data_IF_980987185374
#
_entry.id   IF_980987185374
#
_cell.length_a   1.000
_cell.length_b   1.000
_cell.length_c   1.000
_cell.angle_alpha   90.00
_cell.angle_beta   90.00
_cell.angle_gamma   90.00
#
_symmetry.space_group_name_H-M   'P 1'
#
loop_
_entity.id
_entity.type
_entity.pdbx_description
1 polymer ?
#
# COMPACT_ATOMS: atom_id res chain seq x y z
N UNK A 1 42.27 7.43 18.42
CA UNK A 1 41.49 7.72 17.34
C UNK A 1 40.25 6.70 17.29
N UNK A 2 39.11 7.67 18.38
CA UNK A 2 37.83 6.69 18.13
C UNK A 2 37.81 7.15 16.65
N UNK A 3 37.85 6.29 15.53
CA UNK A 3 36.74 6.34 14.37
C UNK A 3 35.20 6.22 14.93
N UNK A 4 35.05 7.57 15.08
CA UNK A 4 33.47 7.05 15.45
C UNK A 4 32.77 6.40 14.47
N UNK A 5 33.03 5.35 13.50
CA UNK A 5 31.80 4.99 12.91
C UNK A 5 31.12 3.58 13.24
N UNK A 6 30.68 3.08 13.07
CA UNK A 6 29.31 2.16 13.45
C UNK A 6 28.41 1.71 12.28
N UNK A 7 28.77 0.28 11.91
CA UNK A 7 27.92 -0.41 10.77
C UNK A 7 26.62 -0.88 11.61
N UNK A 8 25.78 -0.42 10.96
CA UNK A 8 24.33 -1.42 11.70
C UNK A 8 23.97 -2.80 10.24
N UNK A 9 23.40 -3.48 10.47
CA UNK A 9 23.10 -4.62 9.46
C UNK A 9 21.70 -5.05 9.73
N UNK A 10 20.54 -4.73 9.46
CA UNK A 10 19.09 -5.48 9.64
C UNK A 10 19.11 -6.45 9.04
N UNK A 11 18.61 -7.08 9.21
CA UNK A 11 18.38 -8.40 8.28
C UNK A 11 16.67 -8.98 8.80
N UNK A 12 15.08 -8.79 8.48
CA UNK A 12 13.96 -9.96 8.53
C UNK A 12 13.43 -9.87 7.73
N UNK A 13 13.22 -11.67 7.91
CA UNK A 13 12.57 -12.86 7.23
C UNK A 13 11.26 -12.76 7.33
N UNK A 14 10.19 -12.63 6.64
CA UNK A 14 8.91 -13.76 7.27
C UNK A 14 8.41 -14.59 6.14
N UNK A 15 8.56 -15.90 6.78
CA UNK A 15 7.14 -17.12 5.57
C UNK A 15 5.76 -17.30 6.63
N UNK A 16 4.95 -16.67 5.47
CA UNK A 16 3.87 -17.12 5.63
C UNK A 16 2.94 -18.00 4.77
N UNK A 17 2.82 -19.19 5.52
CA UNK A 17 2.39 -20.74 4.18
C UNK A 17 0.70 -20.68 4.22
N UNK A 18 -0.12 -20.69 4.11
CA UNK A 18 -1.48 -20.58 3.67
C UNK A 18 -2.07 -21.52 2.85
N UNK A 19 -2.86 -22.41 3.43
CA UNK A 19 -3.67 -23.18 2.66
C UNK A 19 -5.46 -23.57 2.85
N UNK A 20 -6.09 -23.15 2.24
CA UNK A 20 -7.62 -23.24 2.51
C UNK A 20 -8.26 -23.71 1.19
N UNK A 21 -9.28 -23.61 1.10
CA UNK A 21 -10.60 -24.25 -0.05
C UNK A 21 -10.06 -23.18 -1.08
N UNK A 22 -10.36 -23.60 -2.79
CA UNK A 22 -9.82 -22.92 -3.49
C UNK A 22 -10.92 -21.78 -3.46
N UNK A 23 -11.88 -21.66 -3.23
CA UNK A 23 -13.63 -20.76 -3.21
C UNK A 23 -12.77 -20.01 -1.98
N UNK A 24 -13.27 -18.73 -2.37
CA UNK A 24 -13.30 -17.84 -0.91
C UNK A 24 -14.86 -18.29 -0.35
N UNK A 25 -14.17 -17.89 1.22
CA UNK A 25 -14.98 -18.53 2.13
C UNK A 25 -16.75 -17.41 2.06
N UNK A 26 -16.09 -16.47 1.96
CA UNK A 26 -17.31 -15.38 1.36
C UNK A 26 -18.40 -16.24 0.50
N UNK A 27 -17.53 -16.25 -0.71
CA UNK A 27 -18.85 -17.11 -1.94
C UNK A 27 -19.55 -17.96 -1.22
N UNK A 28 -18.61 -19.05 -0.73
CA UNK A 28 -19.29 -20.43 0.01
C UNK A 28 -20.59 -20.00 0.96
N UNK A 29 -20.49 -19.32 1.87
CA UNK A 29 -21.23 -18.14 2.57
C UNK A 29 -22.26 -17.41 1.74
N UNK A 30 -22.00 -16.55 1.03
CA UNK A 30 -23.36 -15.88 0.06
C UNK A 30 -24.26 -17.15 -0.77
N UNK A 31 -23.30 -18.21 -0.92
CA UNK A 31 -24.37 -19.10 -1.98
C UNK A 31 -25.01 -20.31 -0.36
N UNK A 32 -24.72 -20.34 0.31
CA UNK A 32 -25.17 -20.95 1.87
C UNK A 32 -26.40 -19.86 2.04
N UNK A 33 -26.49 -18.53 1.68
CA UNK A 33 -27.66 -18.14 2.18
C UNK A 33 -28.52 -17.99 0.90
N UNK A 34 -28.13 -18.45 -0.61
CA UNK A 34 -28.86 -18.51 -1.90
C UNK A 34 -29.28 -19.34 -1.83
N UNK A 35 -29.12 -20.93 -1.47
CA UNK A 35 -29.26 -22.03 -1.36
C UNK A 35 -30.77 -22.46 -0.39
N UNK A 36 -31.60 -23.02 -1.71
CA UNK A 36 -32.74 -23.54 -0.61
C UNK A 36 -32.59 -24.66 -0.20
N UNK A 37 -33.18 -24.90 0.75
CA UNK A 37 -32.19 -26.17 1.77
C UNK A 37 -33.69 -27.12 1.48
N UNK A 38 -34.39 -26.57 1.09
CA UNK A 38 -35.86 -27.96 0.44
C UNK A 38 -35.54 -28.45 -1.05
N UNK A 39 -34.40 -28.25 -1.90
CA UNK A 39 -34.62 -27.56 -3.50
C UNK A 39 -33.37 -29.23 -3.31
N UNK A 40 -32.40 -29.07 -2.02
CA UNK A 40 -31.17 -30.30 -2.57
C UNK A 40 -30.91 -31.00 -1.16
N UNK A 41 -30.19 -31.44 -0.96
CA UNK A 41 -29.22 -32.02 -0.09
C UNK A 41 -27.74 -31.95 -0.11
N UNK A 42 -27.29 -31.42 0.64
CA UNK A 42 -25.91 -31.02 0.67
C UNK A 42 -25.15 -31.98 0.03
N UNK A 43 -25.50 -33.11 0.27
CA UNK A 43 -24.38 -34.62 -0.36
C UNK A 43 -25.77 -35.72 -0.52
N UNK A 44 -25.92 -36.77 -1.12
CA UNK A 44 -26.47 -37.49 -1.13
C UNK A 44 -25.69 -38.83 -0.40
N UNK A 45 -26.13 -39.37 -0.12
CA UNK A 45 -25.63 -41.21 0.39
C UNK A 45 -24.67 -41.93 -1.06
N UNK A 46 -23.81 -42.99 -0.46
CA UNK A 46 -23.35 -43.40 -1.65
C UNK A 46 -24.11 -44.86 -1.87
N UNK A 47 -23.77 -45.09 -3.19
CA UNK A 47 -24.31 -46.33 -3.81
C UNK A 47 -23.47 -47.67 -4.33
N UNK A 48 -23.59 -48.16 -4.44
CA UNK A 48 -23.23 -49.56 -4.82
C UNK A 48 -22.45 -49.20 -6.19
N UNK A 49 -22.93 -48.41 -7.07
CA UNK A 49 -23.85 -48.66 -8.87
C UNK A 49 -22.04 -48.03 -9.61
N UNK A 50 -21.08 -47.21 -8.88
CA UNK A 50 -20.11 -46.65 -8.96
C UNK A 50 -18.87 -47.30 -8.63
N UNK A 51 -18.63 -48.58 -8.30
CA UNK A 51 -17.57 -49.01 -7.77
C UNK A 51 -16.46 -48.27 -6.97
N UNK A 52 -16.62 -47.01 -6.69
CA UNK A 52 -15.42 -46.41 -6.31
C UNK A 52 -16.17 -45.00 -5.18
N UNK A 53 -15.81 -44.63 -4.49
CA UNK A 53 -16.17 -43.37 -3.51
C UNK A 53 -16.00 -42.36 -3.92
N UNK A 54 -17.19 -41.52 -4.20
CA UNK A 54 -16.88 -39.94 -4.21
C UNK A 54 -18.41 -39.51 -3.40
N UNK A 55 -17.80 -37.67 -3.26
CA UNK A 55 -18.88 -37.15 -2.66
C UNK A 55 -19.91 -36.87 -4.10
N UNK A 56 -21.13 -36.98 -3.33
CA UNK A 56 -22.28 -36.88 -4.49
C UNK A 56 -22.85 -35.29 -4.32
N UNK A 57 -22.48 -34.45 -4.43
CA UNK A 57 -23.23 -33.12 -4.26
C UNK A 57 -24.58 -33.01 -4.96
N UNK A 58 -25.69 -32.26 -3.80
CA UNK A 58 -27.40 -32.28 -4.72
C UNK A 58 -26.70 -31.33 -5.32
N UNK A 59 -27.63 -30.84 -5.94
CA UNK A 59 -27.82 -29.37 -7.16
C UNK A 59 -29.40 -29.89 -7.60
N UNK A 60 -29.70 -28.65 -8.30
CA UNK A 60 -30.87 -28.79 -9.18
C UNK A 60 -30.72 -28.37 -10.76
N UNK A 61 -31.50 -28.12 -11.41
CA UNK A 61 -30.95 -27.62 -12.59
C UNK A 61 -31.13 -26.38 -13.08
N UNK A 62 -31.54 -25.50 -11.99
CA UNK A 62 -31.44 -23.92 -11.85
C UNK A 62 -30.71 -23.58 -11.00
N UNK A 63 -30.17 -24.71 -9.68
CA UNK A 63 -29.38 -24.23 -8.98
C UNK A 63 -28.54 -25.44 -8.96
N UNK A 64 -27.14 -25.10 -10.06
CA UNK A 64 -25.63 -25.91 -10.28
C UNK A 64 -24.42 -25.65 -8.67
N UNK A 65 -24.93 -24.78 -8.42
CA UNK A 65 -23.86 -24.45 -7.21
C UNK A 65 -24.18 -25.10 -6.11
N UNK A 66 -23.41 -26.05 -5.27
CA UNK A 66 -23.88 -26.14 -3.69
C UNK A 66 -22.74 -25.50 -3.13
N UNK A 67 -23.29 -25.44 -1.76
CA UNK A 67 -22.15 -24.48 -0.86
C UNK A 67 -21.40 -24.86 -0.21
N UNK A 68 -21.56 -26.44 0.16
CA UNK A 68 -20.66 -28.03 0.60
C UNK A 68 -19.56 -27.96 -0.13
N UNK A 69 -19.88 -27.80 -2.21
CA UNK A 69 -19.53 -28.50 -2.64
C UNK A 69 -18.08 -27.32 -2.77
N UNK A 70 -18.36 -25.92 -2.70
CA UNK A 70 -17.20 -25.14 -3.08
C UNK A 70 -15.88 -25.23 -1.90
N UNK A 71 -16.49 -25.51 -0.76
CA UNK A 71 -15.47 -26.05 0.29
C UNK A 71 -15.03 -27.10 -0.15
N UNK A 72 -15.38 -28.36 -0.43
CA UNK A 72 -14.63 -29.77 -1.04
C UNK A 72 -14.14 -29.91 -2.49
N UNK A 73 -13.91 -29.02 -3.13
CA UNK A 73 -13.65 -28.99 -4.49
C UNK A 73 -12.22 -29.39 -4.60
N UNK A 74 -11.31 -28.52 -3.83
CA UNK A 74 -10.20 -27.87 -4.06
C UNK A 74 -9.49 -27.32 -2.85
N UNK A 75 -8.44 -27.02 -3.28
CA UNK A 75 -7.64 -25.77 -2.05
C UNK A 75 -6.53 -25.09 -3.06
N UNK A 76 -6.10 -24.37 -2.73
CA UNK A 76 -5.03 -23.22 -2.71
C UNK A 76 -3.78 -23.45 -1.79
N UNK A 77 -3.14 -23.31 -1.93
CA UNK A 77 -1.70 -23.26 -1.54
C UNK A 77 -1.03 -21.68 -1.74
N UNK A 78 -1.21 -21.15 -0.57
CA UNK A 78 -0.07 -19.59 -0.40
C UNK A 78 1.06 -19.50 -0.03
N UNK A 79 1.92 -19.29 -0.49
CA UNK A 79 3.15 -18.83 -0.15
C UNK A 79 3.56 -17.31 -0.15
N UNK A 80 3.63 -16.82 1.06
CA UNK A 80 4.16 -15.15 1.25
C UNK A 80 5.59 -15.06 1.80
N UNK A 81 6.73 -14.60 0.77
CA UNK A 81 7.61 -14.76 1.43
C UNK A 81 8.54 -13.13 1.18
N UNK A 82 8.76 -12.59 2.58
CA UNK A 82 9.25 -11.45 2.44
C UNK A 82 10.39 -11.24 3.55
N UNK A 83 11.55 -10.08 2.58
CA UNK A 83 12.42 -9.97 3.62
C UNK A 83 12.70 -8.19 3.20
N UNK A 84 12.95 -7.89 4.34
CA UNK A 84 13.38 -6.27 4.78
C UNK A 84 14.97 -6.61 5.43
N UNK A 85 16.67 -6.14 4.70
CA UNK A 85 17.67 -5.81 4.76
C UNK A 85 17.88 -4.67 4.79
N UNK A 86 18.37 -3.91 5.37
CA UNK A 86 19.18 -2.61 5.68
C UNK A 86 20.82 -2.77 6.11
N UNK A 87 21.64 -2.24 5.91
CA UNK A 87 22.58 -1.96 6.07
C UNK A 87 22.90 -0.61 6.33
N UNK A 88 23.64 0.06 7.50
CA UNK A 88 23.26 1.58 7.58
C UNK A 88 24.82 1.51 8.44
N UNK A 89 25.56 2.64 7.55
CA UNK A 89 26.85 3.43 7.90
C UNK A 89 26.87 4.48 8.84
N UNK A 90 27.44 4.80 10.06
CA UNK A 90 27.16 5.89 10.84
C UNK A 90 28.57 6.48 10.94
N UNK A 91 28.78 7.80 10.76
CA UNK A 91 30.19 7.96 11.09
C UNK A 91 30.06 10.09 11.96
N UNK A 92 30.55 9.53 13.18
CA UNK A 92 30.73 10.76 13.84
C UNK A 92 31.71 11.97 13.26
N UNK A 93 31.59 13.03 12.63
CA UNK A 93 31.80 13.83 12.31
C UNK A 93 32.99 14.78 13.21
N UNK A 94 32.72 14.84 14.22
CA UNK A 94 32.98 15.57 15.43
C UNK A 94 34.27 16.98 15.33
N UNK A 95 35.06 15.91 14.98
CA UNK A 95 36.55 15.87 14.76
C UNK A 95 36.66 16.88 13.49
N UNK A 96 35.77 17.04 12.81
CA UNK A 96 35.28 18.21 11.48
C UNK A 96 34.92 19.76 11.82
N UNK A 97 34.13 19.29 12.27
CA UNK A 97 32.61 20.50 13.12
C UNK A 97 31.68 19.70 14.31
N UNK A 98 31.99 20.31 15.68
CA UNK A 98 31.48 19.59 16.89
C UNK A 98 29.75 19.30 16.49
N UNK A 99 29.45 18.07 16.58
CA UNK A 99 28.02 17.44 16.57
C UNK A 99 27.74 17.17 15.08
N UNK A 100 28.87 16.88 14.24
CA UNK A 100 28.26 16.38 13.26
C UNK A 100 28.54 15.30 12.77
N UNK A 101 27.38 14.21 11.97
CA UNK A 101 26.97 13.02 11.96
C UNK A 101 26.27 12.93 10.43
N UNK A 102 27.62 12.17 9.98
CA UNK A 102 26.90 11.20 8.01
C UNK A 102 26.57 10.35 8.60
N UNK A 103 25.50 9.59 8.42
CA UNK A 103 24.57 8.62 7.82
C UNK A 103 24.11 8.25 6.40
N UNK A 104 24.61 6.97 5.92
CA UNK A 104 24.30 6.30 4.93
C UNK A 104 23.90 4.96 5.24
N UNK A 105 22.72 4.82 4.16
CA UNK A 105 22.02 3.22 4.21
C UNK A 105 21.44 2.63 3.14
N UNK A 106 21.62 1.86 2.51
CA UNK A 106 21.01 0.83 1.91
C UNK A 106 20.06 -0.18 2.28
N UNK A 107 18.76 0.03 1.69
CA UNK A 107 17.43 -0.94 2.72
C UNK A 107 16.73 -1.65 0.67
N UNK A 108 17.19 -2.89 1.05
CA UNK A 108 15.96 -4.16 0.05
C UNK A 108 15.21 -4.30 0.77
N UNK A 109 13.78 -4.45 0.31
CA UNK A 109 12.73 -5.20 0.41
C UNK A 109 12.33 -6.08 -0.30
N UNK A 110 11.76 -6.84 -0.20
CA UNK A 110 11.23 -8.18 -1.07
C UNK A 110 10.12 -8.63 -0.61
N UNK A 111 8.98 -8.56 -1.81
CA UNK A 111 8.08 -9.40 -1.24
C UNK A 111 7.48 -10.30 -2.21
N UNK A 112 7.36 -11.51 -1.95
CA UNK A 112 7.10 -12.28 -3.05
C UNK A 112 6.06 -13.29 -2.58
N UNK A 113 4.56 -13.80 -3.44
CA UNK A 113 3.64 -14.12 -3.15
C UNK A 113 3.89 -15.50 -4.47
N UNK A 114 3.61 -16.40 -3.90
CA UNK A 114 2.90 -18.05 -4.68
C UNK A 114 1.70 -18.83 -4.46
N UNK A 115 0.90 -18.42 -5.34
CA UNK A 115 -0.15 -19.15 -4.98
C UNK A 115 -0.56 -20.30 -5.96
N UNK A 116 -0.93 -21.21 -5.96
CA UNK A 116 -1.14 -23.24 -6.79
C UNK A 116 -2.81 -23.18 -6.46
N UNK A 117 -3.35 -23.18 -7.16
CA UNK A 117 -4.90 -23.48 -6.93
C UNK A 117 -4.98 -25.39 -7.50
N UNK A 118 -5.21 -25.92 -6.69
CA UNK A 118 -5.61 -27.69 -6.67
C UNK A 118 -7.50 -27.73 -6.65
N UNK A 119 -8.02 -28.23 -8.01
CA UNK A 119 -9.52 -28.68 -7.93
C UNK A 119 -9.56 -29.95 -8.40
N UNK A 120 -10.85 -30.21 -8.34
CA UNK A 120 -11.07 -31.18 -9.30
C UNK A 120 -12.83 -30.09 -9.62
N UNK A 121 -13.06 -31.52 -10.56
CA UNK A 121 -14.44 -30.49 -11.02
C UNK A 121 -15.87 -31.70 -10.43
N UNK A 122 -16.26 -31.27 -9.54
CA UNK A 122 -17.30 -32.56 -9.05
C UNK A 122 -18.43 -33.12 -9.44
N UNK A 123 -18.61 -34.44 -9.19
CA UNK A 123 -19.85 -34.81 -9.13
C UNK A 123 -21.36 -34.20 -8.54
N UNK A 124 -21.95 -33.94 -9.47
CA UNK A 124 -23.65 -33.00 -9.21
C UNK A 124 -24.67 -34.21 -9.75
N UNK A 125 -25.51 -34.29 -8.36
CA UNK A 125 -26.49 -35.13 -8.34
C UNK A 125 -27.76 -34.28 -8.38
N UNK A 126 -29.28 -34.87 -8.93
CA UNK A 126 -30.28 -34.07 -8.53
C UNK A 126 -31.44 -35.63 -7.68
N UNK A 127 -32.21 -35.41 -6.86
CA UNK A 127 -33.21 -36.19 -6.56
C UNK A 127 -34.19 -36.27 -7.98
N UNK A 128 -34.38 -37.46 -7.84
CA UNK A 128 -35.62 -37.58 -8.55
C UNK A 128 -36.58 -38.25 -8.13
N UNK A 129 -36.25 -38.87 -6.89
CA UNK A 129 -37.00 -40.07 -6.34
C UNK A 129 -36.60 -40.49 -4.84
N UNK A 130 -37.65 -40.66 -4.28
CA UNK A 130 -37.40 -41.25 -2.42
C UNK A 130 -38.24 -41.98 -2.79
N UNK A 131 -37.83 -43.23 -1.84
CA UNK A 131 -38.65 -43.94 -1.66
C UNK A 131 -38.52 -44.30 0.28
N UNK A 132 -39.76 -43.67 0.32
CA UNK A 132 -39.95 -43.32 2.26
C UNK A 132 -40.34 -45.10 3.04
N UNK A 133 -40.02 -45.76 1.41
CA UNK A 133 -40.34 -47.86 2.63
C UNK A 133 -39.02 -47.70 3.14
N UNK A 134 -38.06 -47.91 1.55
CA UNK A 134 -37.05 -48.75 1.60
C UNK A 134 -35.56 -47.04 2.15
N UNK A 135 -35.83 -46.27 2.27
CA UNK A 135 -34.59 -44.86 2.29
C UNK A 135 -33.85 -45.10 1.57
N UNK A 136 -34.29 -45.38 -0.18
CA UNK A 136 -33.43 -45.15 -1.19
C UNK A 136 -33.28 -43.55 -1.99
N UNK A 137 -32.70 -43.39 -2.35
CA UNK A 137 -32.62 -41.77 -2.84
C UNK A 137 -32.43 -42.63 -4.44
N UNK A 138 -33.20 -42.38 -4.99
CA UNK A 138 -33.00 -42.14 -7.00
C UNK A 138 -32.38 -40.94 -7.34
N UNK A 139 -31.08 -40.89 -8.00
CA UNK A 139 -29.92 -40.06 -8.10
C UNK A 139 -30.24 -39.98 -9.88
N UNK A 140 -30.40 -38.49 -10.32
CA UNK A 140 -29.94 -38.24 -12.20
C UNK A 140 -28.71 -37.45 -11.66
N UNK A 141 -27.36 -37.71 -12.62
CA UNK A 141 -26.31 -36.56 -13.20
C UNK A 141 -26.91 -35.54 -13.51
N UNK A 142 -25.87 -34.23 -12.97
CA UNK A 142 -26.51 -33.44 -13.48
C UNK A 142 -25.45 -32.49 -14.13
N UNK A 143 -24.70 -32.63 -15.98
CA UNK A 143 -23.41 -32.05 -16.12
C UNK A 143 -22.49 -33.00 -15.76
N UNK A 144 -22.24 -33.84 -15.53
CA UNK A 144 -21.08 -34.43 -15.22
C UNK A 144 -19.96 -35.04 -16.72
N UNK A 145 -20.06 -34.10 -17.32
CA UNK A 145 -19.17 -34.53 -18.60
C UNK A 145 -17.51 -34.39 -18.57
N UNK A 146 -17.38 -33.26 -17.88
CA UNK A 146 -15.92 -33.15 -17.01
C UNK A 146 -15.49 -33.53 -15.55
N UNK A 147 -16.65 -34.06 -14.95
CA UNK A 147 -16.23 -34.53 -13.45
C UNK A 147 -15.65 -35.05 -13.50
N UNK A 148 -14.81 -35.11 -12.57
CA UNK A 148 -12.74 -35.53 -12.01
C UNK A 148 -13.06 -36.09 -10.68
N UNK A 149 -12.08 -36.91 -10.12
CA UNK A 149 -11.62 -37.39 -9.15
C UNK A 149 -10.73 -36.63 -8.58
N UNK A 150 -9.95 -36.79 -9.61
CA UNK A 150 -8.35 -35.85 -9.59
C UNK A 150 -8.05 -34.53 -9.21
N UNK A 151 -7.61 -34.68 -8.30
CA UNK A 151 -6.65 -32.94 -8.11
C UNK A 151 -5.98 -32.56 -9.41
N UNK A 152 -6.62 -31.48 -9.84
CA UNK A 152 -5.49 -31.00 -10.97
C UNK A 152 -4.83 -29.68 -10.52
N UNK A 153 -3.78 -29.61 -10.12
CA UNK A 153 -3.17 -28.46 -10.28
C UNK A 153 -3.44 -27.29 -11.60
N UNK A 154 -4.19 -26.10 -10.97
CA UNK A 154 -4.39 -25.23 -12.00
C UNK A 154 -2.94 -23.92 -12.10
N UNK A 155 -3.29 -22.97 -12.87
CA UNK A 155 -2.11 -21.97 -13.29
C UNK A 155 -1.53 -21.68 -11.85
N UNK A 156 -0.53 -21.65 -11.72
CA UNK A 156 0.07 -20.87 -10.71
C UNK A 156 0.25 -19.48 -10.63
N UNK A 157 0.01 -18.61 -9.30
CA UNK A 157 0.13 -17.21 -9.72
C UNK A 157 1.49 -16.99 -9.04
N UNK A 158 2.20 -15.78 -9.25
CA UNK A 158 3.67 -15.29 -8.81
C UNK A 158 3.64 -14.07 -9.21
N UNK A 159 3.32 -13.58 -7.99
CA UNK A 159 3.88 -11.94 -7.84
C UNK A 159 5.74 -11.73 -7.31
N UNK A 160 6.02 -10.56 -7.74
CA UNK A 160 7.29 -10.21 -7.05
C UNK A 160 7.75 -8.48 -7.22
N UNK A 161 7.38 -8.15 -5.83
CA UNK A 161 7.66 -6.41 -5.08
C UNK A 161 9.13 -6.56 -4.75
N UNK A 162 9.80 -5.99 -5.60
CA UNK A 162 11.33 -5.72 -5.27
C UNK A 162 11.48 -4.18 -5.15
N UNK A 163 12.25 -3.01 -3.90
CA UNK A 163 12.14 -2.03 -3.39
C UNK A 163 13.65 -2.23 -3.09
N UNK A 164 14.85 -1.21 -4.00
CA UNK A 164 15.65 -1.04 -3.05
C UNK A 164 15.51 0.77 -2.92
N UNK A 165 16.21 1.11 -1.90
CA UNK A 165 16.30 2.51 -1.12
C UNK A 165 17.95 2.74 -0.65
N UNK A 166 18.11 4.05 -1.25
CA UNK A 166 19.59 4.78 -1.05
C UNK A 166 18.80 5.80 -0.18
N UNK A 167 19.70 6.07 1.36
CA UNK A 167 19.52 7.10 1.58
C UNK A 167 20.64 8.26 2.46
N UNK A 168 21.15 8.65 1.77
CA UNK A 168 22.68 9.84 2.87
C UNK A 168 21.63 10.63 3.50
N UNK A 169 22.48 11.00 5.29
CA UNK A 169 21.56 11.86 5.96
C UNK A 169 22.69 12.71 6.24
N UNK A 170 22.89 14.12 6.81
CA UNK A 170 23.80 15.07 6.92
C UNK A 170 23.11 15.38 8.59
N UNK A 171 23.03 15.35 9.70
CA UNK A 171 23.11 15.40 10.88
C UNK A 171 23.73 16.94 11.19
N UNK A 172 23.83 18.08 12.04
CA UNK A 172 24.51 18.89 12.67
C UNK A 172 23.09 19.04 13.96
N UNK A 173 23.91 19.01 15.17
CA UNK A 173 23.23 19.80 16.37
C UNK A 173 24.41 20.23 17.01
N UNK A 174 24.08 21.59 17.86
CA UNK A 174 24.86 22.40 18.65
C UNK A 174 24.54 23.29 19.14
N UNK A 175 24.55 23.14 20.57
CA UNK A 175 24.13 24.07 21.64
C UNK A 175 25.24 24.95 22.60
N UNK A 176 25.34 26.24 22.29
CA UNK A 176 25.55 27.10 23.00
C UNK A 176 25.78 28.43 24.04
N UNK A 177 25.48 28.68 24.81
CA UNK A 177 24.87 29.62 25.80
C UNK A 177 23.41 29.23 25.77
N UNK A 178 22.73 30.58 25.47
CA UNK A 178 21.07 30.28 25.46
C UNK A 178 20.59 29.67 24.10
N UNK A 179 21.77 29.36 22.74
CA UNK A 179 21.42 29.05 21.34
C UNK A 179 21.44 27.30 20.90
N UNK A 180 19.70 27.22 20.71
CA UNK A 180 20.40 25.33 20.00
C UNK A 180 20.14 25.56 18.54
N UNK A 181 20.74 24.82 17.80
CA UNK A 181 20.40 24.64 16.49
C UNK A 181 20.28 23.37 15.65
N UNK A 182 19.57 22.66 15.05
CA UNK A 182 19.52 21.43 14.63
C UNK A 182 19.34 21.58 13.27
N UNK A 183 20.39 20.96 12.31
CA UNK A 183 20.37 21.28 10.62
C UNK A 183 20.39 19.50 10.33
N UNK A 184 19.55 18.75 9.26
CA UNK A 184 18.89 17.85 8.89
C UNK A 184 19.11 17.83 7.42
N UNK A 185 20.10 17.57 6.77
CA UNK A 185 19.82 17.28 5.36
C UNK A 185 19.75 15.41 4.92
N UNK A 186 18.67 15.61 4.19
CA UNK A 186 18.40 14.14 3.28
C UNK A 186 18.48 14.16 2.11
N UNK A 187 19.15 12.89 1.52
CA UNK A 187 18.75 12.64 0.24
C UNK A 187 18.51 11.28 -0.22
N UNK A 188 17.84 10.98 -0.74
CA UNK A 188 16.66 9.81 -0.97
C UNK A 188 16.93 10.13 -2.36
N UNK A 189 16.99 8.00 -2.74
CA UNK A 189 16.79 7.61 -3.89
C UNK A 189 15.86 6.12 -3.98
N UNK A 190 14.93 5.67 -4.37
CA UNK A 190 13.98 4.32 -4.33
C UNK A 190 14.04 4.19 -5.69
N UNK A 191 14.20 2.54 -5.90
CA UNK A 191 13.30 2.20 -7.55
C UNK A 191 12.76 0.76 -6.72
N UNK A 192 12.18 0.97 -7.25
CA UNK A 192 10.52 -0.55 -6.75
C UNK A 192 10.17 -1.09 -8.48
N UNK A 193 10.52 -2.32 -8.31
CA UNK A 193 9.93 -3.36 -9.84
C UNK A 193 9.25 -4.16 -9.34
N UNK A 194 7.91 -4.64 -9.89
CA UNK A 194 6.85 -5.43 -9.81
C UNK A 194 6.56 -6.09 -10.97
N UNK A 195 6.96 -7.72 -10.82
CA UNK A 195 6.35 -8.77 -11.58
C UNK A 195 4.72 -9.26 -11.03
N UNK A 196 4.02 -10.33 -11.85
CA UNK A 196 4.30 -9.79 -13.92
C UNK A 196 3.68 -8.65 -14.03
N UNK A 197 4.22 -8.44 -15.08
CA UNK A 197 3.81 -7.22 -15.72
C UNK A 197 2.97 -7.04 -16.81
N UNK A 198 1.78 -6.16 -17.09
CA UNK A 198 0.79 -6.65 -17.70
C UNK A 198 1.13 -5.77 -18.98
N UNK A 199 1.86 -4.92 -18.92
CA UNK A 199 2.35 -3.90 -20.23
C UNK A 199 3.64 -3.59 -19.97
N UNK A 200 4.29 -3.28 -21.00
CA UNK A 200 6.00 -2.75 -21.37
C UNK A 200 6.26 -1.59 -19.87
N UNK A 201 4.85 -0.28 -20.14
CA UNK A 201 4.62 0.72 -19.40
C UNK A 201 5.00 0.18 -17.82
N UNK A 202 3.75 -0.78 -17.49
CA UNK A 202 3.61 -0.95 -16.49
C UNK A 202 4.89 -1.96 -15.47
N UNK A 203 5.85 -2.09 -16.77
CA UNK A 203 6.96 -3.12 -16.26
C UNK A 203 8.02 -2.24 -15.98
N UNK A 204 7.83 -0.98 -16.01
CA UNK A 204 9.15 -0.02 -16.20
C UNK A 204 9.60 -0.07 -14.87
N UNK A 205 10.68 0.23 -13.98
CA UNK A 205 11.06 0.37 -12.78
C UNK A 205 10.40 1.62 -11.99
N UNK A 206 9.76 1.76 -10.79
CA UNK A 206 9.59 3.33 -10.40
C UNK A 206 10.70 3.60 -9.70
N UNK A 207 10.67 4.94 -10.19
CA UNK A 207 11.63 5.82 -9.57
C UNK A 207 11.29 6.80 -8.61
N UNK A 208 11.87 7.45 -7.61
CA UNK A 208 11.95 8.50 -7.18
C UNK A 208 12.76 9.11 -6.13
N UNK A 209 13.18 10.42 -6.45
CA UNK A 209 14.74 11.23 -5.90
C UNK A 209 14.21 12.18 -5.14
N UNK A 210 13.96 12.27 -3.84
CA UNK A 210 14.13 13.65 -2.84
C UNK A 210 15.74 13.63 -2.24
N UNK A 211 15.58 15.36 -2.45
CA UNK A 211 16.56 15.98 -1.42
C UNK A 211 15.35 16.55 -0.49
N UNK A 212 15.89 16.71 0.85
CA UNK A 212 14.97 17.71 1.76
C UNK A 212 16.02 17.97 2.68
N UNK A 213 15.65 19.17 3.24
CA UNK A 213 16.60 20.02 4.66
C UNK A 213 15.84 20.38 5.58
N UNK A 214 15.94 20.20 6.51
CA UNK A 214 15.10 20.89 7.58
C UNK A 214 16.35 22.18 8.51
N UNK A 215 15.91 23.09 8.74
CA UNK A 215 16.53 23.68 9.73
C UNK A 215 15.74 24.43 11.12
N UNK A 216 16.22 23.86 12.39
CA UNK A 216 16.07 25.02 13.53
C UNK A 216 16.57 25.41 14.32
N UNK A 217 16.12 26.24 14.88
CA UNK A 217 16.41 27.60 15.68
C UNK A 217 16.18 27.38 17.29
N UNK A 218 16.73 27.78 18.61
CA UNK A 218 15.86 27.74 19.26
C UNK A 218 16.49 28.61 20.17
N UNK A 219 16.12 29.98 20.91
CA UNK A 219 16.77 30.97 21.94
C UNK A 219 16.10 31.15 23.13
N UNK A 220 17.21 30.74 24.09
CA UNK A 220 16.05 31.15 25.47
C UNK A 220 15.80 30.00 25.68
N UNK A 221 15.52 29.09 25.17
CA UNK A 221 13.92 27.88 25.42
C UNK A 221 12.96 28.72 25.38
N UNK A 222 12.86 30.18 24.43
CA UNK A 222 11.23 30.80 24.20
C UNK A 222 11.17 30.84 22.86
N UNK A 223 12.06 31.04 22.15
CA UNK A 223 11.54 31.73 20.71
C UNK A 223 12.55 30.16 19.86
N UNK A 224 11.95 29.60 18.57
CA UNK A 224 12.02 28.40 18.10
C UNK A 224 11.50 29.34 16.68
N UNK A 225 12.11 28.80 15.81
CA UNK A 225 12.33 29.02 14.06
C UNK A 225 12.30 27.35 13.47
N UNK A 226 12.17 27.10 12.73
CA UNK A 226 12.04 26.46 11.80
C UNK A 226 11.66 26.03 10.50
N UNK A 227 13.01 26.42 9.15
CA UNK A 227 12.63 26.24 8.16
C UNK A 227 12.86 24.82 7.55
N UNK A 228 11.96 24.67 6.58
CA UNK A 228 12.30 22.87 5.94
C UNK A 228 11.80 23.37 4.04
N UNK A 229 12.50 22.13 3.69
CA UNK A 229 12.23 22.25 2.10
C UNK A 229 12.01 20.48 1.61
N UNK A 230 11.39 20.28 0.85
CA UNK A 230 11.41 18.91 0.03
C UNK A 230 11.81 19.62 -1.30
N UNK A 231 12.99 19.01 -2.27
CA UNK A 231 12.84 19.10 -3.68
C UNK A 231 12.49 17.64 -4.25
N UNK A 232 11.33 17.34 -4.58
CA UNK A 232 11.09 15.82 -4.99
C UNK A 232 11.18 14.87 -6.46
N UNK A 233 11.65 14.57 -7.35
CA UNK A 233 11.57 14.54 -8.73
C UNK A 233 10.99 12.78 -8.56
N UNK A 234 9.24 13.24 -9.16
CA UNK A 234 8.77 12.13 -9.97
C UNK A 234 9.11 11.48 -11.53
N UNK A 235 8.78 10.20 -11.67
CA UNK A 235 9.04 9.58 -13.31
C UNK A 235 7.17 9.89 -13.44
N UNK A 236 6.44 9.75 -12.62
CA UNK A 236 5.07 9.47 -13.10
C UNK A 236 4.76 11.05 -14.49
N UNK A 237 4.95 12.05 -14.25
CA UNK A 237 5.14 13.76 -14.84
C UNK A 237 5.88 13.85 -15.64
N UNK A 238 5.27 14.79 -17.07
CA UNK A 238 6.47 15.04 -18.20
C UNK A 238 7.66 15.71 -17.39
N UNK A 239 8.75 15.64 -18.10
CA UNK A 239 10.20 16.06 -18.19
C UNK A 239 10.70 17.59 -17.72
N UNK A 240 9.58 18.47 -17.61
CA UNK A 240 9.12 19.54 -17.42
C UNK A 240 8.33 20.15 -15.98
N UNK A 241 7.72 18.87 -15.60
CA UNK A 241 6.91 19.17 -14.67
C UNK A 241 7.47 17.40 -13.28
N UNK A 242 8.13 16.94 -13.67
CA UNK A 242 8.90 16.43 -12.73
C UNK A 242 9.04 16.43 -11.19
N UNK A 243 9.89 17.95 -11.14
CA UNK A 243 10.20 18.29 -10.26
C UNK A 243 9.50 19.63 -9.31
N UNK A 244 9.39 18.90 -8.26
CA UNK A 244 8.45 19.76 -7.21
C UNK A 244 8.87 20.40 -5.76
N UNK A 245 9.02 21.56 -5.99
CA UNK A 245 9.85 22.42 -4.39
C UNK A 245 8.66 22.75 -3.47
N UNK A 246 8.49 22.15 -2.32
CA UNK A 246 7.70 21.98 -1.11
C UNK A 246 8.91 22.85 0.01
N UNK A 247 8.36 24.13 0.22
CA UNK A 247 8.85 24.90 1.34
C UNK A 247 8.03 24.47 2.66
N UNK A 248 8.48 24.54 3.49
CA UNK A 248 7.40 24.56 4.84
C UNK A 248 8.64 25.79 6.13
N UNK A 249 7.92 26.76 7.04
CA UNK A 249 8.09 27.51 7.67
C UNK A 249 7.46 27.40 8.92
N UNK A 250 8.22 27.15 10.25
CA UNK A 250 7.02 27.23 11.58
C UNK A 250 7.89 28.60 12.66
N UNK A 251 7.16 28.56 13.65
CA UNK A 251 7.77 29.40 14.46
C UNK A 251 6.85 29.34 15.86
N UNK A 252 7.27 29.40 16.90
CA UNK A 252 6.66 29.14 18.09
C UNK A 252 7.31 30.22 19.21
N UNK A 253 6.70 30.86 20.05
CA UNK A 253 7.02 31.43 21.45
C UNK A 253 6.53 30.60 22.68
N UNK A 254 7.51 31.00 23.65
CA UNK A 254 6.89 30.66 24.70
C UNK A 254 6.85 31.64 25.82
N UNK A 255 6.03 32.13 25.58
CA UNK A 255 5.15 33.59 26.41
C UNK A 255 5.37 33.42 27.74
N UNK A 256 5.32 32.38 28.64
CA UNK A 256 5.08 32.10 29.93
C UNK A 256 6.35 31.88 30.72
N UNK A 257 7.58 32.13 29.38
CA UNK A 257 9.02 32.38 29.85
C UNK A 257 9.17 34.08 30.22
N UNK A 258 8.72 34.59 29.36
CA UNK A 258 8.87 35.92 29.35
C UNK A 258 8.84 36.78 30.87
N UNK A 259 9.47 37.53 31.80
CA UNK A 259 9.70 38.39 32.63
C UNK A 259 8.19 38.80 33.01
N UNK A 260 8.01 39.47 32.01
CA UNK A 260 6.23 40.22 32.03
C UNK A 260 5.40 39.53 32.69
N UNK A 261 5.09 38.28 31.93
CA UNK A 261 4.49 37.15 32.24
C UNK A 261 4.84 36.46 33.43
N UNK A 262 6.16 35.27 33.86
CA UNK A 262 6.55 35.21 34.81
C UNK A 262 6.51 35.81 35.98
N UNK A 263 6.87 36.96 35.64
CA UNK A 263 6.47 37.94 37.39
C UNK A 263 5.30 38.17 37.90
N UNK A 264 4.24 38.44 36.93
CA UNK A 264 2.67 38.44 37.23
C UNK A 264 1.67 37.35 36.92
N UNK A 265 2.20 36.46 37.05
CA UNK A 265 1.00 35.18 36.62
C UNK A 265 1.45 33.98 37.72
N UNK A 266 1.73 34.49 38.39
CA UNK A 266 2.05 33.26 40.02
C UNK A 266 0.93 32.41 40.33
N UNK A 267 1.06 30.96 40.33
CA UNK A 267 -0.16 30.30 40.18
C UNK A 267 -1.61 30.08 39.53
N UNK A 268 -1.80 30.73 38.49
CA UNK A 268 -3.00 31.04 37.80
C UNK A 268 -2.41 30.32 36.56
N UNK A 269 -1.56 30.93 35.73
CA UNK A 269 -1.00 30.43 34.50
C UNK A 269 0.43 30.19 34.43
N UNK A 270 0.29 28.66 34.15
CA UNK A 270 1.86 27.92 34.81
C UNK A 270 2.94 27.48 33.17
N UNK A 271 1.88 28.01 32.02
CA UNK A 271 2.18 27.35 30.12
C UNK A 271 2.03 28.51 29.52
N UNK A 272 2.40 29.56 28.42
CA UNK A 272 1.88 30.06 27.05
C UNK A 272 2.43 29.89 26.68
N UNK A 273 2.12 28.88 25.67
CA UNK A 273 2.58 28.83 24.12
C UNK A 273 2.13 29.35 22.61
N UNK A 274 2.41 30.37 21.73
CA UNK A 274 1.92 30.48 20.07
C UNK A 274 2.60 30.17 19.90
N UNK A 275 2.18 29.32 18.30
CA UNK A 275 3.04 28.43 17.14
C UNK A 275 2.27 29.26 16.03
N UNK A 276 3.45 28.73 15.24
CA UNK A 276 2.79 28.98 13.75
C UNK A 276 3.20 28.20 13.20
N UNK A 277 2.61 27.72 11.90
CA UNK A 277 3.17 27.22 10.64
C UNK A 277 2.60 27.25 9.35
N UNK A 278 3.41 27.44 8.19
CA UNK A 278 2.95 27.41 6.97
C UNK A 278 3.87 26.33 6.12
N UNK A 279 3.18 25.57 5.17
CA UNK A 279 4.08 25.19 4.37
C UNK A 279 3.55 24.49 3.22
N UNK A 280 3.67 23.85 1.87
CA UNK A 280 3.71 23.38 0.73
C UNK A 280 3.99 21.90 0.83
N UNK A 281 2.26 20.89 0.40
CA UNK A 281 3.32 19.55 0.12
C UNK A 281 2.89 19.11 -1.06
N UNK A 282 3.31 18.52 -1.73
CA UNK A 282 3.21 17.85 -2.84
C UNK A 282 2.75 16.66 -2.91
N UNK A 283 2.07 16.10 -3.66
CA UNK A 283 1.33 14.38 -3.88
C UNK A 283 1.60 14.48 -5.63
N UNK A 284 1.89 12.92 -5.93
CA UNK A 284 2.29 12.75 -6.85
C UNK A 284 1.20 11.33 -7.08
N UNK A 285 0.54 11.00 -6.46
CA UNK A 285 -0.06 9.39 -5.93
C UNK A 285 -1.67 9.89 -6.68
N UNK A 286 -2.42 11.04 -7.40
CA UNK A 286 -3.38 11.46 -7.88
C UNK A 286 -3.16 10.44 -9.25
N UNK A 287 -2.16 10.62 -9.99
CA UNK A 287 -2.10 9.63 -11.20
C UNK A 287 -2.10 8.09 -10.61
N UNK A 288 -2.76 7.17 -10.62
CA UNK A 288 -3.01 5.55 -10.69
C UNK A 288 -2.88 4.74 -11.76
N UNK A 289 -3.63 5.46 -13.05
CA UNK A 289 -3.60 4.42 -13.96
C UNK A 289 -3.85 5.37 -15.16
N UNK A 290 -3.53 4.89 -16.37
CA UNK A 290 -1.97 4.65 -16.27
C UNK A 290 -1.30 5.32 -15.83
N UNK A 291 0.16 4.79 -15.62
CA UNK A 291 0.97 5.63 -14.63
C UNK A 291 2.16 6.41 -15.12
N UNK A 292 1.77 7.00 -16.64
CA UNK A 292 3.03 8.03 -17.50
C UNK A 292 1.25 8.17 -18.43
N UNK A 293 1.31 9.05 -17.51
CA UNK A 293 -0.03 9.92 -18.16
C UNK A 293 0.39 11.08 -19.61
N UNK A 294 2.00 10.92 -19.71
CA UNK A 294 2.50 12.13 -20.46
C UNK A 294 2.69 10.75 -21.61
N UNK A 295 3.21 9.82 -21.75
CA UNK A 295 3.62 9.12 -22.92
C UNK A 295 1.92 8.51 -23.37
N UNK A 296 1.57 8.25 -25.16
CA UNK A 296 0.25 7.60 -25.31
C UNK A 296 0.52 6.38 -25.40
N UNK A 297 -0.36 6.15 -24.97
CA UNK A 297 -1.23 4.35 -24.91
C UNK A 297 -1.52 3.88 -26.20
N UNK A 298 -0.80 3.11 -27.31
CA UNK A 298 -1.00 2.35 -28.31
C UNK A 298 -1.75 1.03 -28.45
N UNK A 299 -2.78 0.45 -28.17
CA UNK A 299 -3.49 -0.94 -28.82
C UNK A 299 -3.94 -1.02 -29.85
N UNK A 300 -3.83 -2.69 -29.71
CA UNK A 300 -4.33 -3.52 -31.05
C UNK A 300 -6.00 -3.27 -31.14
N UNK A 301 -6.52 -3.21 -32.18
CA UNK A 301 -8.28 -3.00 -31.82
C UNK A 301 -8.51 -3.92 -33.60
N UNK A 302 -8.95 -5.21 -33.19
CA UNK A 302 -9.74 -6.23 -34.39
C UNK A 302 -10.33 -5.34 -35.01
N UNK A 303 -10.55 -5.16 -36.33
CA UNK A 303 -11.63 -4.99 -37.46
C UNK A 303 -12.13 -6.07 -37.76
N UNK A 304 -13.79 -6.12 -38.04
CA UNK A 304 -13.84 -6.65 -38.90
C UNK A 304 -14.37 -6.18 -40.21
N UNK A 305 -13.75 -7.30 -40.90
CA UNK A 305 -13.98 -6.87 -42.98
C UNK A 305 -15.05 -8.18 -43.33
N UNK A 306 -16.19 -7.14 -43.58
CA UNK A 306 -17.55 -7.32 -43.65
C UNK A 306 -16.96 -8.40 -45.04
N UNK A 307 -16.41 -8.08 -45.91
CA UNK A 307 -16.24 -8.42 -47.22
C UNK A 307 -16.02 -9.73 -47.37
N UNK A 308 -15.04 -10.10 -46.34
CA UNK A 308 -14.41 -11.46 -46.67
C UNK A 308 -14.82 -12.35 -45.44
N UNK A 309 -15.89 -12.11 -45.08
CA UNK A 309 -16.51 -12.99 -43.60
C UNK A 309 -15.70 -13.23 -42.66
N UNK A 310 -14.45 -13.21 -42.74
CA UNK A 310 -13.04 -13.51 -41.73
C UNK A 310 -12.78 -12.16 -40.48
N UNK A 311 -12.55 -12.56 -39.45
CA UNK A 311 -12.14 -11.95 -38.32
C UNK A 311 -10.91 -11.33 -38.37
N UNK A 312 -10.85 -9.68 -38.12
CA UNK A 312 -9.85 -8.57 -37.77
C UNK A 312 -8.31 -8.59 -38.77
N UNK A 313 -8.95 -7.62 -38.92
CA UNK A 313 -7.06 -7.02 -39.38
C UNK A 313 -6.95 -6.30 -37.80
N UNK A 314 -5.29 -6.77 -37.75
CA UNK A 314 -4.87 -5.93 -36.64
C UNK A 314 -4.80 -4.50 -36.68
N UNK A 315 -5.69 -3.25 -36.14
CA UNK A 315 -5.63 -2.17 -36.38
C UNK A 315 -5.22 -1.31 -35.22
N UNK A 316 -4.37 -0.83 -35.01
CA UNK A 316 -3.31 0.06 -34.34
C UNK A 316 -4.01 1.24 -33.80
N UNK A 317 -4.79 1.62 -32.30
CA UNK A 317 -5.09 2.78 -32.31
C UNK A 317 -5.08 3.43 -31.18
N UNK A 318 -4.77 4.72 -31.07
CA UNK A 318 -4.25 5.92 -29.87
C UNK A 318 -5.39 4.97 -28.82
N UNK A 319 -5.24 4.49 -27.66
CA UNK A 319 -6.34 4.22 -26.41
C UNK A 319 -6.08 5.12 -25.77
N UNK A 320 -5.03 6.20 -25.58
CA UNK A 320 -4.69 7.28 -24.44
C UNK A 320 -4.24 8.34 -25.24
N UNK A 321 -4.41 9.38 -25.16
CA UNK A 321 -3.50 10.41 -25.93
C UNK A 321 -2.35 10.90 -24.41
N UNK A 322 -1.68 11.37 -25.18
CA UNK A 322 -0.37 12.41 -24.20
C UNK A 322 -1.00 13.37 -23.22
N UNK A 323 -0.87 13.46 -22.01
CA UNK A 323 -0.98 14.65 -21.21
C UNK A 323 -0.21 14.83 -20.14
N UNK A 324 0.55 15.70 -21.41
CA UNK A 324 1.90 16.76 -20.90
C UNK A 324 2.07 17.80 -19.68
N UNK A 325 0.58 18.12 -19.29
CA UNK A 325 0.28 19.40 -18.49
C UNK A 325 0.09 19.14 -17.47
N UNK A 326 -0.08 17.48 -16.76
CA UNK A 326 -0.33 17.16 -15.46
C UNK A 326 0.85 17.76 -14.56
N UNK A 327 0.77 17.98 -13.36
CA UNK A 327 1.77 18.57 -12.94
C UNK A 327 1.47 17.58 -11.04
N UNK A 328 1.66 18.17 -9.97
CA UNK A 328 2.16 17.77 -8.76
C UNK A 328 0.70 18.66 -8.18
N UNK A 329 0.16 17.69 -7.78
CA UNK A 329 -0.91 18.63 -6.75
C UNK A 329 -0.32 19.47 -5.75
N UNK A 330 -0.82 20.39 -5.15
CA UNK A 330 -0.43 20.89 -3.76
C UNK A 330 -1.34 21.30 -2.98
N UNK A 331 -0.48 21.05 -1.71
CA UNK A 331 -1.70 21.07 -0.44
C UNK A 331 -0.96 22.36 0.51
N UNK A 332 -1.34 23.77 0.14
CA UNK A 332 -0.96 24.99 0.99
C UNK A 332 -1.32 25.05 2.71
N UNK A 333 -0.80 24.75 3.49
CA UNK A 333 -1.24 24.42 4.53
C UNK A 333 -0.75 25.81 5.46
N UNK A 334 -1.65 26.27 6.35
CA UNK A 334 -1.37 27.47 7.69
C UNK A 334 -1.83 26.68 8.48
N UNK A 335 -1.10 26.51 9.77
CA UNK A 335 -2.15 26.22 11.10
C UNK A 335 -1.72 27.49 12.02
N UNK A 336 -2.33 28.32 13.07
CA UNK A 336 -1.92 28.83 14.21
C UNK A 336 -2.82 28.39 15.80
N UNK A 337 -1.72 27.89 16.27
CA UNK A 337 -1.86 27.36 17.44
C UNK A 337 -1.79 27.82 18.84
N UNK A 338 -2.37 28.12 20.28
CA UNK A 338 -2.24 28.46 21.36
C UNK A 338 -2.68 27.25 22.44
N UNK A 339 -1.00 26.98 23.12
CA UNK A 339 -1.40 26.10 24.22
C UNK A 339 -0.86 26.72 25.35
N UNK A 340 -1.78 26.18 26.19
CA UNK A 340 -1.75 27.05 27.54
C UNK A 340 -2.23 25.91 28.84
N UNK A 341 -1.26 26.25 30.01
CA UNK A 341 -1.83 25.54 31.25
C UNK A 341 -2.13 26.24 32.32
N UNK A 342 -3.33 25.75 33.01
CA UNK A 342 -3.36 26.69 34.21
C UNK A 342 -3.23 25.95 35.53
N UNK A 343 -3.34 26.72 36.38
CA UNK A 343 -3.31 25.75 37.71
C UNK A 343 -2.34 25.04 37.94
N UNK A 344 -0.89 24.85 37.52
CA UNK A 344 -0.29 24.04 37.51
C UNK A 344 -0.31 22.65 36.64
N UNK A 345 -1.14 22.24 35.86
CA UNK A 345 -1.42 21.45 34.51
C UNK A 345 -2.96 20.83 35.40
N UNK A 346 -3.76 21.67 35.64
CA UNK A 346 -4.75 20.88 36.25
C UNK A 346 -5.80 20.92 34.81
N UNK A 347 -5.71 22.65 34.52
CA UNK A 347 -6.41 23.23 33.49
C UNK A 347 -5.60 23.11 32.03
N UNK A 348 -5.33 22.18 30.78
CA UNK A 348 -4.93 22.40 30.00
C UNK A 348 -6.05 22.54 28.77
N UNK A 349 -5.63 23.68 27.85
CA UNK A 349 -6.63 24.29 26.59
C UNK A 349 -5.78 24.40 25.45
N UNK A 350 -5.55 23.59 24.38
CA UNK A 350 -5.48 23.57 22.76
C UNK A 350 -6.07 24.19 22.14
N UNK A 351 -5.76 25.14 21.49
CA UNK A 351 -6.73 25.33 20.13
C UNK A 351 -5.69 25.91 19.40
N UNK A 352 -6.13 25.57 17.79
CA UNK A 352 -5.78 25.57 16.75
C UNK A 352 -6.94 26.28 15.36
N UNK A 353 -5.97 27.18 14.85
CA UNK A 353 -6.75 27.44 13.57
C UNK A 353 -6.08 26.99 12.30
N UNK A 354 -6.56 26.07 11.60
CA UNK A 354 -5.58 25.67 10.42
C UNK A 354 -6.70 26.25 9.20
N UNK A 355 -6.27 26.56 7.84
CA UNK A 355 -6.27 26.19 6.56
C UNK A 355 -5.71 25.42 5.63
N UNK A 356 -6.32 25.15 4.96
CA UNK A 356 -5.21 24.01 3.83
C UNK A 356 -5.95 24.82 2.19
N UNK A 357 -5.39 24.61 1.45
CA UNK A 357 -5.64 25.54 0.15
C UNK A 357 -5.12 24.23 -0.85
N UNK A 358 -5.93 23.57 -1.78
CA UNK A 358 -5.61 22.57 -2.69
C UNK A 358 -5.23 23.37 -4.11
N UNK A 359 -4.43 22.99 -5.22
CA UNK A 359 -4.09 23.18 -6.31
C UNK A 359 -4.12 21.96 -6.97
N UNK A 360 -3.97 22.26 -8.32
CA UNK A 360 -3.76 21.32 -9.53
C UNK A 360 -4.56 19.98 -9.33
N UNK A 361 -6.13 19.62 -8.43
CA UNK A 361 -6.06 18.47 -8.29
C UNK A 361 -6.83 18.18 -9.65
N UNK A 362 -6.61 16.69 -10.12
CA UNK A 362 -6.95 15.99 -10.88
C UNK A 362 -8.33 15.65 -10.69
N UNK A 363 -9.63 15.52 -11.39
CA UNK A 363 -10.80 15.09 -11.51
C UNK A 363 -10.83 14.19 -12.61
#
# INVERSE_FOLDING_TARGET
LNAGIRLLINSSATLDKYHGPIDSQVAAYQQAFNASPVDFAPTYPGDATYGWPHIRFGTTASQQTNPYMLLQRGYTETTRFSTINRAEYIQNLSSLIKGLELRASVSLVTANYYSTPFSTMPYKYRLVNYDDETGEHQLAEVDNTFASRTLQAGSESHTSDTRVTYEGRLLHTAAWNDHQTSLTGVFQMYERTYTPVSSVLNGMPQRNLTFSMRGSYGFKDRYFVEGSFGYNGSERFAKNHQWGFFPAIGGAWIASKERFLADNTSGWLSFLKFRFSWGKVGNDGVITSPRFTHLPVIGSQGIYDPRKGEASMDKYVVQSYPNTKIKWEIAEQMNLGIESKFFDGVVELNADIYQEIRHNILD
#
